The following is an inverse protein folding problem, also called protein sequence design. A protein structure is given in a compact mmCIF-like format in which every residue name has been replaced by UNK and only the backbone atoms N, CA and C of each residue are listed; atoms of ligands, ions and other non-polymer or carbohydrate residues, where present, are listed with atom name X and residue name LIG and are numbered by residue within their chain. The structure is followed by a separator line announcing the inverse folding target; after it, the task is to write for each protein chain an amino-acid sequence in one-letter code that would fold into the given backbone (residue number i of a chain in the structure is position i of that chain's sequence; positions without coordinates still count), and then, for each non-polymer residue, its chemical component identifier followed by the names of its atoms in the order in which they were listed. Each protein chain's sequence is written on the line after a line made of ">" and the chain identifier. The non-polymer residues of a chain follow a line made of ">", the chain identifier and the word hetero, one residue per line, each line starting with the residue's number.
data_IF_158646391789
#
_entry.id   IF_158646391789
#
_cell.length_a   1.000
_cell.length_b   1.000
_cell.length_c   1.000
_cell.angle_alpha   90.00
_cell.angle_beta   90.00
_cell.angle_gamma   90.00
#
_symmetry.space_group_name_H-M   'P 1'
#
loop_
_entity.id
_entity.type
_entity.pdbx_description
1 polymer ?
#
# COMPACT_ATOMS: atom_id res chain seq x y z
N UNK A 1 16.98 30.95 22.09
CA UNK A 1 17.67 29.27 21.86
C UNK A 1 18.67 29.99 21.34
N UNK A 2 20.27 29.72 20.72
CA UNK A 2 20.88 30.03 20.37
C UNK A 2 21.01 29.05 18.97
N UNK A 3 20.86 28.77 17.81
CA UNK A 3 20.70 28.49 16.46
C UNK A 3 22.24 28.20 16.66
N UNK A 4 23.02 27.21 16.87
CA UNK A 4 24.36 26.36 16.77
C UNK A 4 24.46 26.65 15.18
N UNK A 5 25.35 27.69 14.59
CA UNK A 5 25.51 27.50 13.34
C UNK A 5 26.75 26.40 12.91
N UNK A 6 26.40 25.41 13.20
CA UNK A 6 27.28 24.30 12.39
C UNK A 6 28.02 25.03 11.34
N UNK A 7 29.31 25.11 11.64
CA UNK A 7 30.22 25.34 10.49
C UNK A 7 30.60 24.54 9.35
N UNK A 8 30.52 25.01 8.31
CA UNK A 8 30.45 24.58 7.35
C UNK A 8 31.98 23.57 6.93
N UNK A 9 31.76 22.40 7.05
CA UNK A 9 32.64 21.68 6.45
C UNK A 9 32.70 21.35 4.61
N UNK A 10 34.07 21.93 4.56
CA UNK A 10 34.24 21.25 2.94
C UNK A 10 32.96 21.90 1.83
N UNK A 11 32.58 21.15 0.98
CA UNK A 11 31.81 21.35 -0.17
C UNK A 11 30.34 21.28 -0.25
N UNK A 12 30.10 20.41 1.32
CA UNK A 12 28.86 19.70 1.43
C UNK A 12 27.96 21.27 1.83
N UNK A 13 26.80 20.88 1.65
CA UNK A 13 25.93 22.24 1.54
C UNK A 13 24.22 21.38 1.80
N UNK A 14 23.78 21.35 3.29
CA UNK A 14 22.77 20.66 3.57
C UNK A 14 21.84 21.28 2.98
N UNK A 15 21.35 22.60 2.18
CA UNK A 15 20.25 23.36 1.21
C UNK A 15 20.10 22.39 -0.04
N UNK A 16 21.48 22.09 -0.41
CA UNK A 16 21.06 21.16 -1.70
C UNK A 16 20.92 19.42 -1.36
N UNK A 17 20.66 19.15 -0.73
CA UNK A 17 20.13 17.59 -0.03
C UNK A 17 18.94 17.46 -0.04
N UNK A 18 18.60 16.81 -1.58
CA UNK A 18 17.39 16.50 -1.68
C UNK A 18 16.90 14.87 -1.81
N UNK A 19 16.01 14.37 -1.73
CA UNK A 19 15.54 13.47 -1.63
C UNK A 19 14.93 13.42 -3.06
N UNK A 20 15.22 11.86 -4.34
CA UNK A 20 15.73 12.13 -5.45
C UNK A 20 14.68 10.77 -5.76
N UNK A 21 13.05 11.17 -6.25
CA UNK A 21 12.47 9.38 -6.55
C UNK A 21 12.13 9.80 -8.11
N UNK A 22 11.96 8.38 -8.50
CA UNK A 22 12.10 8.42 -10.22
C UNK A 22 10.19 8.18 -9.66
N UNK A 23 9.66 8.91 -11.13
CA UNK A 23 8.02 8.28 -10.99
C UNK A 23 7.82 7.98 -12.44
N UNK A 24 6.57 7.40 -12.89
CA UNK A 24 6.49 7.62 -14.21
C UNK A 24 4.68 6.85 -14.16
N UNK A 25 3.73 7.36 -14.85
CA UNK A 25 2.21 7.41 -15.32
C UNK A 25 1.94 6.67 -16.68
N UNK A 26 0.95 5.48 -17.06
CA UNK A 26 0.39 5.15 -17.81
C UNK A 26 -1.00 5.35 -17.74
N UNK A 27 -1.77 6.19 -18.46
CA UNK A 27 -3.05 5.40 -18.58
C UNK A 27 -4.13 5.42 -19.97
N UNK A 28 -4.72 4.74 -20.02
CA UNK A 28 -5.95 4.36 -21.13
C UNK A 28 -6.68 5.88 -21.17
N UNK A 29 -6.11 6.58 -22.13
CA UNK A 29 -7.46 7.49 -22.04
C UNK A 29 -9.20 7.14 -22.50
N UNK A 30 -8.99 6.51 -23.22
CA UNK A 30 -10.33 5.45 -23.47
C UNK A 30 -10.87 4.91 -22.20
N UNK A 31 -10.30 5.32 -21.25
CA UNK A 31 -10.45 4.52 -19.89
C UNK A 31 -11.18 3.16 -20.07
N UNK A 32 -10.43 2.30 -20.95
CA UNK A 32 -10.31 0.96 -20.97
C UNK A 32 -9.39 0.15 -20.21
N UNK A 33 -9.94 -0.89 -19.18
CA UNK A 33 -8.74 -1.51 -18.25
C UNK A 33 -8.41 -2.82 -18.79
N UNK A 34 -6.92 -2.71 -18.34
CA UNK A 34 -6.20 -4.10 -19.26
C UNK A 34 -5.57 -4.30 -18.29
N UNK A 35 -5.22 -5.97 -17.74
CA UNK A 35 -3.83 -5.98 -17.91
C UNK A 35 -2.54 -5.47 -18.20
N UNK A 36 -2.46 -5.42 -19.67
CA UNK A 36 -1.07 -5.06 -20.33
C UNK A 36 -0.83 -3.36 -19.71
N UNK A 37 -1.92 -2.06 -19.57
CA UNK A 37 -1.46 -0.98 -18.44
C UNK A 37 -0.82 -1.37 -17.60
N UNK A 38 -1.02 -2.09 -16.08
CA UNK A 38 -0.40 -2.68 -14.86
C UNK A 38 0.89 -2.98 -15.74
N UNK A 39 1.07 -4.14 -16.64
CA UNK A 39 2.45 -4.61 -16.91
C UNK A 39 3.60 -3.81 -17.65
N UNK A 40 2.91 -2.34 -18.48
CA UNK A 40 3.08 -1.19 -18.63
C UNK A 40 3.86 -0.29 -17.83
N UNK A 41 2.98 -0.30 -16.48
CA UNK A 41 3.05 0.27 -15.28
C UNK A 41 4.33 0.12 -14.53
N UNK A 42 4.71 -1.68 -14.25
CA UNK A 42 6.04 -2.22 -13.58
C UNK A 42 6.91 -1.99 -14.64
N UNK A 43 6.76 -2.18 -16.27
CA UNK A 43 7.86 -1.98 -16.58
C UNK A 43 8.34 -0.37 -16.50
N UNK A 44 7.58 1.02 -16.33
CA UNK A 44 8.54 1.95 -16.09
C UNK A 44 8.93 2.09 -14.72
N UNK A 45 8.56 1.31 -13.61
CA UNK A 45 9.18 1.05 -12.55
C UNK A 45 10.85 0.22 -12.80
N UNK A 46 10.63 -0.52 -13.67
CA UNK A 46 11.48 -1.27 -14.05
C UNK A 46 13.10 -0.89 -14.30
N UNK A 47 12.56 0.10 -15.53
CA UNK A 47 13.44 1.05 -16.17
C UNK A 47 13.79 2.25 -15.61
N UNK A 48 13.44 1.78 -14.27
CA UNK A 48 13.70 3.18 -13.37
C UNK A 48 15.10 2.82 -12.47
N UNK A 49 15.65 1.60 -12.84
CA UNK A 49 16.38 0.41 -11.74
C UNK A 49 18.09 1.31 -12.05
N UNK A 50 18.60 2.18 -13.01
CA UNK A 50 19.31 3.30 -12.66
C UNK A 50 19.14 4.62 -11.79
N UNK A 51 18.12 4.37 -10.89
CA UNK A 51 18.22 5.55 -10.11
C UNK A 51 17.14 5.14 -8.63
N UNK A 52 17.30 3.65 -8.76
CA UNK A 52 17.08 2.82 -7.45
C UNK A 52 18.72 2.92 -6.56
N UNK A 53 18.41 3.15 -5.21
CA UNK A 53 19.29 2.81 -4.29
C UNK A 53 19.06 1.27 -3.93
N UNK A 54 20.65 0.74 -4.32
CA UNK A 54 20.89 -0.64 -3.47
C UNK A 54 21.48 -0.77 -2.30
N UNK A 55 21.39 -1.74 -1.12
CA UNK A 55 22.19 -1.68 -0.01
C UNK A 55 23.84 -2.54 -0.29
N UNK A 56 24.05 -2.14 0.82
CA UNK A 56 25.80 -3.30 0.48
C UNK A 56 25.58 -4.96 -0.05
N UNK A 57 24.61 -5.59 0.07
CA UNK A 57 24.73 -6.52 -0.82
C UNK A 57 23.74 -7.10 -1.58
N UNK A 58 23.47 -5.67 -1.94
CA UNK A 58 22.98 -5.79 -3.97
C UNK A 58 21.50 -6.35 -3.76
N UNK A 59 20.99 -6.62 -2.33
CA UNK A 59 19.71 -7.30 -2.68
C UNK A 59 18.49 -6.58 -1.85
N UNK A 60 18.65 -5.79 -1.20
CA UNK A 60 17.93 -4.96 -0.49
C UNK A 60 17.79 -3.42 -1.45
N UNK A 61 16.66 -2.85 -1.78
CA UNK A 61 16.28 -1.62 -2.44
C UNK A 61 16.08 -0.41 -1.24
N UNK A 62 16.06 0.49 -1.98
CA UNK A 62 15.71 2.11 -1.36
C UNK A 62 14.10 1.99 -1.01
N UNK A 63 13.05 1.64 -1.83
CA UNK A 63 12.03 1.27 -1.98
C UNK A 63 11.30 1.78 -3.24
N UNK A 64 9.96 0.75 -3.99
CA UNK A 64 9.55 0.26 -5.07
C UNK A 64 8.13 0.78 -5.04
N UNK A 65 7.57 1.13 -5.59
CA UNK A 65 6.01 0.67 -5.39
C UNK A 65 4.91 1.18 -6.54
N UNK A 66 3.36 0.69 -6.93
CA UNK A 66 2.79 0.83 -7.85
C UNK A 66 1.26 1.46 -6.72
N UNK A 67 1.14 2.19 -7.87
CA UNK A 67 -0.29 2.32 -7.42
C UNK A 67 -1.65 2.47 -8.79
N UNK A 68 -2.40 1.03 -8.69
CA UNK A 68 -3.43 0.66 -9.40
C UNK A 68 -4.88 1.51 -9.17
N UNK A 69 -5.59 1.42 -10.17
CA UNK A 69 -7.17 1.05 -9.79
C UNK A 69 -7.28 0.20 -9.65
N UNK A 70 -8.28 -0.13 -8.31
CA UNK A 70 -9.14 -1.35 -7.85
C UNK A 70 -9.44 -2.20 -9.48
N UNK A 71 -9.50 -3.40 -9.50
CA UNK A 71 -9.57 -4.34 -10.41
C UNK A 71 -10.73 -5.26 -10.03
N UNK A 72 -12.15 -4.79 -10.04
CA UNK A 72 -13.18 -5.55 -9.02
C UNK A 72 -13.14 -7.12 -9.98
N UNK A 73 -13.13 -7.36 -11.06
CA UNK A 73 -12.87 -8.59 -11.22
C UNK A 73 -11.99 -9.83 -10.63
N UNK A 74 -10.67 -8.77 -10.44
CA UNK A 74 -10.29 -9.40 -9.75
C UNK A 74 -10.43 -9.84 -8.44
N UNK A 75 -10.92 -8.90 -7.63
CA UNK A 75 -10.81 -9.23 -6.07
C UNK A 75 -12.28 -9.49 -6.01
N UNK A 76 -13.42 -9.63 -7.00
CA UNK A 76 -14.54 -10.33 -6.39
C UNK A 76 -14.45 -11.71 -6.57
N UNK A 77 -13.07 -12.47 -7.50
CA UNK A 77 -12.64 -13.95 -7.67
C UNK A 77 -11.73 -13.94 -6.05
N UNK A 78 -10.97 -13.12 -5.95
CA UNK A 78 -10.02 -13.28 -4.46
C UNK A 78 -10.33 -13.68 -3.39
N UNK A 79 -11.51 -12.09 -3.39
CA UNK A 79 -12.69 -12.41 -2.06
C UNK A 79 -13.25 -13.81 -1.49
N UNK A 80 -14.20 -14.09 -2.84
CA UNK A 80 -14.88 -15.70 -3.02
C UNK A 80 -13.84 -16.65 -2.52
N UNK A 81 -12.75 -16.87 -2.55
CA UNK A 81 -11.81 -17.75 -2.47
C UNK A 81 -11.91 -17.83 -0.53
N UNK A 82 -11.95 -16.36 -0.13
CA UNK A 82 -11.55 -16.28 1.44
C UNK A 82 -13.00 -16.17 1.82
N UNK A 83 -13.96 -16.20 1.32
CA UNK A 83 -15.78 -16.22 1.79
C UNK A 83 -16.04 -15.11 2.28
N UNK A 84 -15.59 -13.53 1.66
CA UNK A 84 -15.73 -12.44 1.72
C UNK A 84 -16.21 -12.36 0.56
N UNK A 85 -17.70 -11.67 0.82
CA UNK A 85 -19.17 -11.01 -0.21
C UNK A 85 -18.39 -9.22 -0.52
N UNK A 86 -17.79 -8.67 -1.43
CA UNK A 86 -17.87 -7.67 -1.87
C UNK A 86 -18.66 -7.27 -2.65
N UNK A 87 -19.71 -6.75 -2.54
CA UNK A 87 -20.79 -5.67 -3.40
C UNK A 87 -20.00 -5.45 -5.37
N UNK A 88 -20.91 -4.37 -5.14
CA UNK A 88 -20.80 -3.83 -7.13
C UNK A 88 -19.41 -3.16 -7.03
N UNK A 89 -18.88 -3.13 -7.80
CA UNK A 89 -17.77 -2.03 -8.23
C UNK A 89 -18.04 -0.36 -7.61
N UNK A 90 -17.24 -0.51 -6.98
CA UNK A 90 -16.97 0.92 -5.92
C UNK A 90 -18.14 0.73 -5.12
N UNK A 91 -18.93 -0.01 -4.23
CA UNK A 91 -19.78 -0.24 -3.35
C UNK A 91 -19.14 -1.02 -2.29
N UNK A 92 -17.25 -0.50 -2.11
CA UNK A 92 -16.42 -1.09 -1.15
C UNK A 92 -15.53 -0.58 -1.52
N UNK A 93 -14.59 -0.73 -0.37
CA UNK A 93 -13.34 -0.05 -0.21
C UNK A 93 -12.43 -0.92 0.35
N UNK A 94 -11.34 -0.85 -0.30
CA UNK A 94 -9.93 -1.89 0.41
C UNK A 94 -8.79 -0.87 0.89
N UNK A 95 -8.93 -1.17 2.17
CA UNK A 95 -7.58 -0.79 3.14
C UNK A 95 -6.32 -1.72 3.03
N UNK A 96 -5.36 -1.49 2.63
CA UNK A 96 -4.05 -2.25 2.47
C UNK A 96 -3.32 -1.85 3.72
N UNK A 97 -2.39 -2.79 4.56
CA UNK A 97 -2.07 -2.80 5.78
C UNK A 97 -0.84 -3.98 5.71
N UNK A 98 0.20 -3.17 6.42
CA UNK A 98 1.67 -3.30 7.42
C UNK A 98 1.24 -3.69 8.46
N UNK A 99 1.03 -5.02 9.22
CA UNK A 99 0.89 -5.41 10.25
C UNK A 99 2.19 -5.64 10.70
N UNK A 100 2.50 -5.80 12.51
CA UNK A 100 3.58 -6.52 12.76
C UNK A 100 3.66 -8.37 12.79
N UNK A 101 4.63 -8.76 12.43
CA UNK A 101 4.69 -10.16 12.90
C UNK A 101 3.93 -11.08 13.64
N UNK A 102 4.49 -10.16 14.77
CA UNK A 102 3.74 -10.57 16.33
C UNK A 102 2.41 -11.07 16.43
N UNK A 103 2.00 -12.01 16.83
CA UNK A 103 0.59 -12.81 16.17
C UNK A 103 -0.97 -11.90 17.61
N UNK A 104 -0.24 -11.22 18.62
CA UNK A 104 -0.77 -10.51 19.42
C UNK A 104 -1.31 -9.35 19.06
N UNK A 105 -0.09 -8.32 18.43
CA UNK A 105 -0.33 -7.67 18.34
C UNK A 105 -1.02 -7.10 16.86
N UNK A 106 -0.93 -7.79 16.00
CA UNK A 106 -1.41 -8.10 15.16
C UNK A 106 -3.13 -7.91 15.19
N UNK A 107 -2.95 -9.06 15.98
CA UNK A 107 -4.82 -9.38 16.34
C UNK A 107 -5.20 -8.20 16.86
N UNK A 108 -4.71 -7.69 17.89
CA UNK A 108 -5.29 -6.03 18.59
C UNK A 108 -5.41 -5.27 17.72
N UNK A 109 -4.69 -5.03 16.63
CA UNK A 109 -4.58 -3.85 15.91
C UNK A 109 -5.64 -4.38 14.77
N UNK A 110 -5.62 -5.32 14.40
CA UNK A 110 -6.89 -5.76 13.37
C UNK A 110 -8.27 -5.47 14.01
N UNK A 111 -8.39 -5.92 15.21
CA UNK A 111 -9.68 -5.53 16.12
C UNK A 111 -10.33 -3.89 16.71
N UNK A 112 -8.95 -3.45 16.50
CA UNK A 112 -8.86 -2.23 16.80
C UNK A 112 -9.90 -1.33 15.48
N UNK A 113 -9.17 -1.43 14.27
CA UNK A 113 -9.92 -1.19 12.96
C UNK A 113 -11.00 -1.21 12.96
N UNK A 114 -11.65 -2.89 13.15
CA UNK A 114 -12.68 -3.15 12.94
C UNK A 114 -14.00 -2.21 13.67
N UNK A 115 -13.30 -2.28 15.12
CA UNK A 115 -14.41 -1.15 16.03
C UNK A 115 -14.04 0.11 15.24
N UNK A 116 -13.16 0.68 14.92
CA UNK A 116 -13.50 2.25 14.25
C UNK A 116 -14.31 2.10 12.80
N UNK A 117 -13.93 0.89 12.03
CA UNK A 117 -14.89 1.13 11.06
C UNK A 117 -16.54 0.83 11.05
N UNK A 118 -16.55 0.58 12.33
CA UNK A 118 -18.40 -0.13 12.41
C UNK A 118 -18.34 1.38 13.43
N UNK A 119 -17.88 2.03 14.45
CA UNK A 119 -18.08 3.25 14.89
C UNK A 119 -18.43 4.29 13.67
N UNK A 120 -17.78 4.17 12.35
CA UNK A 120 -17.99 5.41 11.61
C UNK A 120 -18.94 5.02 10.49
N UNK A 121 -19.56 4.14 11.02
CA UNK A 121 -21.12 3.62 10.87
C UNK A 121 -20.80 3.34 9.13
N UNK A 122 -19.63 1.87 9.08
CA UNK A 122 -18.92 1.60 8.03
C UNK A 122 -19.19 0.23 8.50
N UNK A 123 -19.78 -0.90 7.08
CA UNK A 123 -19.64 -2.46 7.63
C UNK A 123 -18.33 -2.92 7.10
N UNK A 124 -17.57 -3.85 7.99
CA UNK A 124 -16.57 -4.67 7.51
C UNK A 124 -16.86 -6.32 6.87
N UNK A 125 -16.35 -6.39 5.92
CA UNK A 125 -16.66 -7.40 5.70
C UNK A 125 -15.48 -8.38 5.85
N UNK A 126 -14.50 -8.55 5.92
CA UNK A 126 -13.19 -9.41 6.23
C UNK A 126 -12.14 -8.59 5.90
N UNK A 127 -10.85 -10.10 6.28
CA UNK A 127 -9.86 -9.54 5.93
C UNK A 127 -9.08 -10.72 5.19
N UNK A 128 -8.31 -10.31 4.01
CA UNK A 128 -7.54 -11.15 2.89
C UNK A 128 -5.92 -11.23 3.24
N UNK A 129 -5.23 -12.24 3.42
CA UNK A 129 -3.63 -11.81 3.62
C UNK A 129 -2.88 -11.92 2.14
N UNK A 130 -2.42 -10.74 1.83
CA UNK A 130 -1.71 -10.40 0.76
C UNK A 130 -1.12 -11.94 0.11
N UNK A 131 -0.94 -13.39 -0.38
CA UNK A 131 -0.04 -14.03 -1.10
C UNK A 131 1.04 -12.56 -1.80
N UNK A 132 2.23 -13.71 -1.21
CA UNK A 132 3.56 -12.98 -1.35
C UNK A 132 4.97 -13.98 -1.77
N UNK A 133 5.62 -13.94 -1.87
CA UNK A 133 7.03 -14.75 -2.29
C UNK A 133 8.52 -14.00 -1.53
N UNK A 134 8.71 -14.27 -0.68
CA UNK A 134 9.80 -13.85 0.60
C UNK A 134 11.09 -13.99 -0.36
N UNK A 135 10.83 -15.16 -0.72
CA UNK A 135 12.40 -15.68 -0.92
C UNK A 135 13.07 -14.46 -1.84
N UNK A 136 12.59 -14.22 -2.62
CA UNK A 136 12.63 -12.65 -3.29
C UNK A 136 13.74 -11.69 -2.79
N UNK A 137 13.21 -11.55 -1.65
CA UNK A 137 13.88 -10.26 -1.23
C UNK A 137 15.13 -10.73 -0.46
N UNK A 138 15.92 -9.80 0.28
CA UNK A 138 17.15 -9.88 0.41
C UNK A 138 16.74 -9.83 2.12
N UNK A 139 17.83 -10.35 2.84
CA UNK A 139 18.30 -10.48 4.08
C UNK A 139 17.66 -9.57 4.94
N UNK A 140 18.01 -8.10 4.96
CA UNK A 140 17.46 -6.76 5.79
C UNK A 140 15.78 -6.87 5.35
N UNK A 141 15.35 -6.95 3.96
CA UNK A 141 14.02 -6.49 4.09
C UNK A 141 13.34 -7.67 4.64
N UNK A 142 13.62 -9.09 4.49
CA UNK A 142 13.00 -10.10 5.16
C UNK A 142 12.76 -10.08 6.61
N UNK A 143 14.05 -9.65 7.16
CA UNK A 143 13.79 -9.36 8.77
C UNK A 143 12.78 -8.43 8.86
N UNK A 144 12.64 -7.54 8.12
CA UNK A 144 11.70 -6.02 8.74
C UNK A 144 10.54 -6.27 7.75
N UNK A 145 10.25 -7.01 7.17
CA UNK A 145 9.14 -7.83 6.25
C UNK A 145 7.77 -7.69 7.31
N UNK A 146 6.34 -6.80 6.95
CA UNK A 146 5.26 -7.29 7.52
C UNK A 146 4.32 -8.09 7.16
N UNK A 147 3.04 -8.44 7.93
CA UNK A 147 2.28 -9.00 7.78
C UNK A 147 1.28 -8.30 6.65
N UNK A 148 1.37 -8.54 5.70
CA UNK A 148 0.63 -7.61 4.46
C UNK A 148 -0.59 -8.07 4.77
N UNK A 149 -2.09 -7.17 4.92
CA UNK A 149 -3.19 -7.74 4.97
C UNK A 149 -4.31 -6.25 4.01
N UNK A 150 -5.36 -7.15 3.97
CA UNK A 150 -6.27 -6.53 3.04
C UNK A 150 -7.56 -6.06 3.53
N UNK A 151 -8.05 -4.94 4.16
CA UNK A 151 -9.37 -5.04 4.41
C UNK A 151 -10.55 -4.72 3.76
N UNK A 152 -11.31 -5.14 3.59
CA UNK A 152 -12.67 -5.04 2.42
C UNK A 152 -13.79 -4.15 3.60
N UNK A 153 -13.91 -2.88 3.47
CA UNK A 153 -15.25 -2.28 3.78
C UNK A 153 -16.51 -2.16 2.69
N UNK A 154 -17.90 -2.33 3.18
CA UNK A 154 -18.91 -2.21 2.48
C UNK A 154 -19.43 -0.71 2.74
N UNK A 155 -19.53 0.17 1.42
CA UNK A 155 -20.42 1.33 1.32
C UNK A 155 -22.19 1.08 2.14
N UNK A 156 -21.68 2.17 2.68
CA UNK A 156 -23.32 2.42 2.87
C UNK A 156 -24.55 2.76 2.57
N UNK A 157 -25.36 2.05 2.19
CA UNK A 157 -26.34 2.19 1.52
C UNK A 157 -27.12 3.78 0.85
N UNK A 158 -26.93 4.42 2.19
CA UNK A 158 -27.51 5.94 2.27
C UNK A 158 -26.48 6.83 1.70
N UNK A 159 -24.86 5.93 1.47
CA UNK A 159 -24.12 7.02 0.88
C UNK A 159 -23.87 7.44 -0.32
N UNK A 160 -23.73 8.00 -1.22
CA UNK A 160 -23.06 8.16 -2.60
C UNK A 160 -21.63 7.63 -3.14
N UNK A 161 -22.26 6.59 -3.90
CA UNK A 161 -20.26 6.14 -4.62
C UNK A 161 -19.45 7.47 -5.21
N UNK A 162 -18.05 7.17 -4.65
CA UNK A 162 -16.95 7.98 -5.00
C UNK A 162 -16.62 9.14 -3.87
N UNK A 163 -16.76 10.14 -3.53
CA UNK A 163 -15.42 11.28 -2.65
C UNK A 163 -16.62 11.08 -1.58
N UNK A 164 -17.37 11.22 -1.37
CA UNK A 164 -18.18 10.56 -0.01
C UNK A 164 -17.71 9.66 0.57
N UNK A 165 -17.90 8.39 0.25
CA UNK A 165 -16.77 7.31 0.92
C UNK A 165 -15.83 6.85 0.97
N UNK A 166 -14.85 8.11 -0.09
CA UNK A 166 -13.82 7.95 -0.04
C UNK A 166 -13.18 8.81 1.43
N UNK A 167 -14.03 9.83 2.16
CA UNK A 167 -13.83 10.67 3.02
C UNK A 167 -14.09 9.78 4.33
N UNK A 168 -15.20 8.88 4.05
CA UNK A 168 -15.70 8.14 5.54
C UNK A 168 -13.98 7.17 5.62
N UNK A 169 -13.99 6.78 4.02
CA UNK A 169 -12.90 5.71 4.60
C UNK A 169 -11.30 6.37 4.78
N UNK A 170 -11.05 7.73 4.71
CA UNK A 170 -10.06 8.55 5.53
C UNK A 170 -10.19 8.87 6.64
N UNK A 171 -11.32 8.82 7.05
CA UNK A 171 -11.94 9.75 8.58
C UNK A 171 -10.93 8.22 9.27
N UNK A 172 -12.10 6.92 8.99
CA UNK A 172 -11.42 5.76 9.86
C UNK A 172 -10.14 5.51 9.66
N UNK A 173 -9.63 5.62 8.29
CA UNK A 173 -7.89 5.61 8.21
C UNK A 173 -7.18 6.20 9.24
N UNK A 174 -7.20 7.91 9.70
CA UNK A 174 -6.93 8.81 10.55
C UNK A 174 -6.97 8.83 12.01
N UNK A 175 -8.44 7.87 12.18
CA UNK A 175 -8.49 7.89 13.59
C UNK A 175 -7.68 6.02 13.90
N UNK A 176 -7.67 5.48 12.95
CA UNK A 176 -6.99 4.02 13.10
C UNK A 176 -5.55 4.53 13.08
N UNK A 177 -4.72 5.44 12.56
CA UNK A 177 -3.40 5.90 12.65
C UNK A 177 -2.94 6.35 13.71
N UNK A 178 -3.80 7.32 14.34
CA UNK A 178 -3.46 7.96 15.30
C UNK A 178 -3.80 6.93 16.64
N UNK A 179 -4.35 6.27 16.98
CA UNK A 179 -4.47 5.02 18.04
C UNK A 179 -3.79 3.96 17.91
N UNK A 180 -2.92 3.98 16.47
CA UNK A 180 -2.24 2.21 16.87
C UNK A 180 -0.91 2.87 15.95
N UNK A 181 0.63 2.51 16.83
CA UNK A 181 1.76 3.40 16.29
C UNK A 181 2.80 1.83 15.72
N UNK A 182 1.66 0.49 15.84
CA UNK A 182 2.60 -0.63 15.57
C UNK A 182 2.26 -0.83 13.67
N UNK A 183 1.66 -0.30 12.90
CA UNK A 183 0.30 -0.50 12.05
C UNK A 183 0.79 0.53 11.17
N UNK A 184 0.79 0.06 9.76
CA UNK A 184 1.49 0.98 8.71
C UNK A 184 -0.13 1.40 7.59
N UNK A 185 -1.17 1.99 7.25
CA UNK A 185 -1.76 1.86 6.27
C UNK A 185 -1.44 2.61 5.10
N UNK A 186 -1.36 1.42 4.26
CA UNK A 186 -0.72 1.49 3.16
C UNK A 186 -1.18 2.33 1.71
N UNK A 187 -2.26 2.16 2.20
CA UNK A 187 -3.31 3.01 1.28
C UNK A 187 -4.87 2.54 1.55
N UNK A 188 -5.93 3.22 1.57
CA UNK A 188 -7.50 3.17 1.77
C UNK A 188 -8.21 3.65 0.94
N UNK A 189 -9.05 3.44 -0.22
CA UNK A 189 -9.77 3.75 -1.28
C UNK A 189 -10.78 2.56 -1.71
N UNK A 190 -11.59 3.48 -2.43
CA UNK A 190 -12.82 2.60 -3.01
C UNK A 190 -12.22 2.30 -4.44
N UNK A 191 -10.90 3.23 -5.07
CA UNK A 191 -10.98 3.20 -6.41
C UNK A 191 -9.59 3.03 -6.63
N UNK A 192 -8.02 3.09 -5.73
CA UNK A 192 -7.07 3.03 -5.50
C UNK A 192 -6.56 2.03 -4.57
N UNK A 193 -5.46 0.99 -4.91
CA UNK A 193 -4.96 0.40 -4.27
C UNK A 193 -2.98 0.51 -4.28
N UNK A 194 -2.20 0.58 -3.49
CA UNK A 194 -0.85 0.49 -3.84
C UNK A 194 -0.23 -0.37 -3.01
N UNK A 195 0.37 -1.17 -3.91
CA UNK A 195 1.64 -2.01 -3.62
C UNK A 195 3.29 -1.52 -3.74
N UNK A 196 3.49 -1.46 -2.34
CA UNK A 196 5.31 -1.22 -2.40
C UNK A 196 6.11 -2.38 -1.29
N UNK A 197 6.91 -1.72 -1.15
CA UNK A 197 8.28 -2.39 -0.27
C UNK A 197 9.56 -2.20 -0.25
N UNK A 198 10.71 -2.53 0.42
CA UNK A 198 11.59 -2.12 0.24
C UNK A 198 12.45 -3.00 -0.59
N UNK A 199 12.19 -2.63 -1.98
CA UNK A 199 12.31 -4.13 -3.49
C UNK A 199 13.37 -3.21 -4.10
N UNK A 200 14.21 -3.92 -4.57
CA UNK A 200 15.09 -3.74 -6.26
C UNK A 200 13.76 -3.65 -6.97
N UNK A 201 13.95 -2.70 -8.37
CA UNK A 201 12.84 -2.58 -8.56
C UNK A 201 11.97 -3.93 -9.87
N UNK A 202 12.65 -4.74 -9.74
CA UNK A 202 12.68 -5.94 -10.68
C UNK A 202 11.63 -7.17 -9.30
N UNK A 203 11.87 -6.69 -8.05
CA UNK A 203 11.36 -7.51 -6.81
C UNK A 203 9.91 -7.45 -6.67
N UNK A 204 9.26 -6.08 -7.42
CA UNK A 204 8.03 -5.57 -6.95
C UNK A 204 6.62 -6.37 -7.32
N UNK A 205 7.41 -7.39 -9.19
CA UNK A 205 6.29 -7.94 -9.67
C UNK A 205 6.20 -9.36 -8.97
N UNK A 206 7.63 -9.53 -8.87
CA UNK A 206 7.51 -11.28 -7.85
C UNK A 206 7.58 -11.71 -7.19
N UNK A 207 7.52 -10.68 -6.06
CA UNK A 207 7.16 -10.52 -4.60
C UNK A 207 5.68 -10.67 -4.44
N UNK A 208 5.12 -9.93 -5.45
CA UNK A 208 3.28 -9.93 -4.96
C UNK A 208 2.73 -10.45 -5.80
N UNK A 209 1.79 -12.05 -5.53
CA UNK A 209 1.43 -12.64 -6.59
C UNK A 209 -0.11 -11.71 -6.97
N UNK A 210 -0.18 -10.93 -6.52
CA UNK A 210 -1.81 -10.17 -7.09
C UNK A 210 -1.47 -9.17 -8.71
N UNK A 211 0.09 -9.28 -8.54
CA UNK A 211 0.54 -8.32 -9.83
C UNK A 211 1.29 -9.21 -11.02
#
# INVERSE_FOLDING_TARGET
>A
MKEVIKERQGLYRQEFEHDNCGIGAVVNIKGKKSHDTVANALRIVENLDHRAGKDAEGKTGDGVGILLQISHKFFKKACKKEGIEIGQEREYGIGQFFFPQHEIKRAQAKKMFEIIVEKEGLEFLGWREVPVVPEVLGHKARECMPCIMQAFIKKPDDLEKGIAFDRKLYIARREFEQSNDNTYVVSMSSRTIVYKGMFLVGQLRTFFEDL
#
